data_IF_099420331112
#
_entry.id   IF_099420331112
#
_cell.length_a   1.000
_cell.length_b   1.000
_cell.length_c   1.000
_cell.angle_alpha   90.00
_cell.angle_beta   90.00
_cell.angle_gamma   90.00
#
_symmetry.space_group_name_H-M   'P 1'
#
loop_
_entity.id
_entity.type
_entity.pdbx_description
1 polymer ?
#
# COMPACT_ATOMS: atom_id res chain seq x y z
N UNK A 1 22.10 57.66 38.51
CA UNK A 1 21.03 58.01 37.31
C UNK A 1 21.41 56.80 36.07
N UNK A 2 21.12 55.73 36.23
CA UNK A 2 20.45 54.86 35.71
C UNK A 2 20.13 55.26 34.23
N UNK A 3 19.98 53.72 33.33
CA UNK A 3 19.35 52.90 34.16
C UNK A 3 19.70 51.69 32.83
N UNK A 4 19.57 49.69 32.94
CA UNK A 4 20.03 49.17 32.94
C UNK A 4 18.89 48.77 31.50
N UNK A 5 19.66 47.81 30.41
CA UNK A 5 19.20 46.75 29.85
C UNK A 5 20.15 46.21 29.00
N UNK A 6 20.81 44.72 29.96
CA UNK A 6 21.19 44.07 28.84
C UNK A 6 19.87 43.13 28.74
N UNK A 7 19.81 42.54 27.47
CA UNK A 7 18.71 41.99 26.63
C UNK A 7 19.75 40.33 27.14
N UNK A 8 19.27 39.82 27.82
CA UNK A 8 19.85 38.55 28.08
C UNK A 8 19.26 37.57 27.09
N UNK A 9 19.21 37.49 25.78
CA UNK A 9 18.76 36.29 24.69
C UNK A 9 18.68 35.15 25.44
N UNK A 10 18.32 34.46 26.53
CA UNK A 10 18.46 33.02 26.53
C UNK A 10 17.70 32.65 25.47
N UNK A 11 18.21 32.14 24.49
CA UNK A 11 18.01 31.08 23.44
C UNK A 11 17.54 30.16 24.10
N UNK A 12 16.82 29.53 25.03
CA UNK A 12 16.32 27.44 25.26
C UNK A 12 16.22 27.25 23.79
N UNK A 13 17.65 26.92 23.00
CA UNK A 13 17.39 25.71 21.74
C UNK A 13 17.08 25.08 22.51
N UNK A 14 15.91 24.39 22.89
CA UNK A 14 15.45 23.10 22.90
C UNK A 14 15.90 21.62 22.08
N UNK A 15 17.37 21.44 22.21
CA UNK A 15 17.49 19.99 21.59
C UNK A 15 16.67 19.08 21.88
N UNK A 16 15.29 19.26 21.07
CA UNK A 16 14.92 18.18 20.74
C UNK A 16 15.48 16.78 19.70
N UNK A 17 16.40 16.14 20.34
CA UNK A 17 16.49 14.68 19.31
C UNK A 17 15.87 13.89 19.34
N UNK A 18 14.77 14.72 19.09
CA UNK A 18 13.53 13.82 17.81
C UNK A 18 14.25 13.02 16.30
N UNK A 19 14.70 11.34 17.15
CA UNK A 19 15.16 10.39 16.88
C UNK A 19 13.99 10.49 15.05
N UNK A 20 14.65 11.21 13.97
CA UNK A 20 14.33 11.49 12.72
C UNK A 20 14.40 9.75 12.61
N UNK A 21 12.79 9.02 12.56
CA UNK A 21 12.49 8.24 12.17
C UNK A 21 11.90 8.77 10.36
N UNK A 22 13.36 8.40 9.70
CA UNK A 22 12.79 8.56 8.56
C UNK A 22 11.93 7.55 8.10
N UNK A 23 10.79 8.11 7.08
CA UNK A 23 9.78 7.08 6.86
C UNK A 23 10.72 6.45 5.74
N UNK A 24 11.50 5.62 5.70
CA UNK A 24 11.70 4.68 4.83
C UNK A 24 10.64 4.51 3.79
N UNK A 25 10.59 5.36 2.84
CA UNK A 25 9.50 4.58 1.89
C UNK A 25 10.21 3.75 0.90
N UNK A 26 9.80 2.55 0.78
CA UNK A 26 10.13 1.15 -0.10
C UNK A 26 10.65 1.56 -1.16
N UNK A 27 11.60 1.41 -1.48
CA UNK A 27 12.30 1.73 -3.30
C UNK A 27 11.61 1.33 -3.96
N UNK A 28 11.74 1.45 -5.30
CA UNK A 28 10.79 0.92 -6.24
C UNK A 28 10.66 -0.53 -6.41
N UNK A 29 11.81 -1.26 -6.21
CA UNK A 29 11.65 -3.18 -6.01
C UNK A 29 10.77 -3.38 -4.96
N UNK A 30 10.58 -2.58 -4.24
CA UNK A 30 9.96 -2.68 -2.96
C UNK A 30 8.40 -2.61 -3.11
N UNK A 31 8.36 -1.70 -3.91
CA UNK A 31 6.74 -1.23 -4.49
C UNK A 31 6.20 -1.72 -5.45
N UNK A 32 7.34 -2.62 -6.58
CA UNK A 32 6.88 -3.54 -7.41
C UNK A 32 6.39 -4.92 -7.02
N UNK A 33 7.18 -5.39 -6.15
CA UNK A 33 7.18 -6.33 -5.44
C UNK A 33 5.75 -6.86 -4.86
N UNK A 34 5.68 -5.54 -3.97
CA UNK A 34 4.54 -5.55 -2.43
C UNK A 34 3.29 -5.17 -3.44
N UNK A 35 3.46 -4.43 -4.51
CA UNK A 35 1.71 -4.33 -5.42
C UNK A 35 1.54 -5.29 -5.92
N UNK A 36 2.27 -6.37 -6.50
CA UNK A 36 2.27 -7.52 -7.26
C UNK A 36 1.53 -8.33 -6.28
N UNK A 37 2.00 -8.40 -5.22
CA UNK A 37 1.58 -9.69 -3.97
C UNK A 37 0.57 -9.36 -3.87
N UNK A 38 0.49 -7.77 -3.84
CA UNK A 38 -1.38 -7.31 -3.36
C UNK A 38 -2.24 -7.75 -4.23
N UNK A 39 -2.07 -8.03 -5.78
CA UNK A 39 -2.94 -8.23 -6.62
C UNK A 39 -3.32 -9.49 -6.77
N UNK A 40 -2.25 -10.47 -6.24
CA UNK A 40 -2.38 -11.72 -6.38
C UNK A 40 -3.05 -12.60 -5.22
N UNK A 41 -3.01 -11.57 -4.02
CA UNK A 41 -4.00 -11.63 -3.14
C UNK A 41 -5.18 -11.51 -2.77
N UNK A 42 -5.47 -10.39 -3.64
CA UNK A 42 -6.94 -10.07 -3.97
C UNK A 42 -7.68 -11.00 -5.26
N UNK A 43 -6.92 -11.57 -5.97
CA UNK A 43 -7.61 -11.84 -7.01
C UNK A 43 -7.73 -13.60 -6.49
N UNK A 44 -6.91 -14.28 -5.31
CA UNK A 44 -7.15 -15.33 -4.97
C UNK A 44 -8.70 -15.25 -3.66
N UNK A 45 -9.28 -14.24 -3.34
CA UNK A 45 -9.90 -13.32 -2.06
C UNK A 45 -9.65 -13.09 -1.15
N UNK A 46 -8.44 -12.99 -0.91
CA UNK A 46 -7.34 -12.78 0.25
C UNK A 46 -7.77 -10.87 0.52
N UNK A 47 -7.52 -10.28 1.74
CA UNK A 47 -7.15 -9.36 2.31
C UNK A 47 -5.71 -8.43 2.49
N UNK A 48 -5.86 -7.47 2.40
CA UNK A 48 -4.94 -6.46 3.05
C UNK A 48 -4.51 -6.84 4.83
N UNK A 49 -5.17 -7.42 5.03
CA UNK A 49 -4.92 -7.80 6.57
C UNK A 49 -3.88 -8.73 7.12
N UNK A 50 -3.38 -9.65 5.94
CA UNK A 50 -2.14 -10.37 5.79
C UNK A 50 -2.76 -11.54 6.73
N UNK A 51 -3.94 -12.12 6.90
CA UNK A 51 -4.91 -13.24 7.59
C UNK A 51 -4.78 -14.10 6.68
N UNK A 52 -4.80 -13.79 5.45
CA UNK A 52 -4.96 -14.72 4.41
C UNK A 52 -3.75 -15.38 4.01
N UNK A 53 -2.79 -14.29 4.29
CA UNK A 53 -1.32 -15.26 3.74
C UNK A 53 -0.38 -15.33 4.51
N UNK A 54 -0.74 -15.28 6.02
CA UNK A 54 -0.49 -16.19 7.17
C UNK A 54 -1.27 -17.42 7.30
N UNK A 55 -2.43 -17.48 7.38
CA UNK A 55 -2.64 -19.05 7.05
C UNK A 55 -2.60 -19.92 5.86
N UNK A 56 -2.35 -19.35 4.40
CA UNK A 56 -1.84 -20.09 3.37
C UNK A 56 0.13 -20.26 3.50
N UNK A 57 0.80 -19.30 4.14
CA UNK A 57 1.80 -20.01 4.76
C UNK A 57 2.00 -20.73 5.15
N UNK A 58 1.21 -21.11 6.69
CA UNK A 58 1.04 -22.27 7.36
C UNK A 58 0.91 -23.22 7.03
N UNK A 59 0.32 -23.25 5.98
CA UNK A 59 -0.44 -25.32 5.02
C UNK A 59 1.08 -25.23 4.13
N UNK A 60 1.90 -24.41 3.89
CA UNK A 60 3.29 -25.07 3.20
C UNK A 60 4.29 -25.04 4.23
N UNK A 61 4.75 -24.38 5.09
CA UNK A 61 5.53 -24.55 6.11
C UNK A 61 5.48 -24.02 7.26
N UNK A 62 4.67 -24.17 8.38
CA UNK A 62 4.38 -23.43 9.53
C UNK A 62 5.95 -23.86 10.66
N UNK A 63 7.09 -23.74 10.01
CA UNK A 63 8.36 -23.24 10.92
C UNK A 63 8.82 -21.77 9.84
N UNK A 64 8.25 -21.40 9.00
CA UNK A 64 8.57 -20.01 8.12
C UNK A 64 7.49 -19.23 8.05
N UNK A 65 6.17 -19.67 8.59
CA UNK A 65 5.11 -18.77 8.94
C UNK A 65 4.77 -17.63 9.72
N UNK A 66 5.21 -16.52 8.94
CA UNK A 66 5.46 -14.84 9.01
C UNK A 66 3.98 -14.69 9.67
N UNK A 67 3.61 -14.18 11.00
CA UNK A 67 2.63 -13.33 11.51
C UNK A 67 1.56 -12.66 10.64
N UNK A 68 0.64 -12.67 10.81
CA UNK A 68 -0.20 -11.66 9.91
C UNK A 68 0.15 -10.30 9.54
N UNK A 69 0.73 -9.64 10.71
CA UNK A 69 1.02 -8.23 11.36
C UNK A 69 2.03 -7.94 10.56
N UNK A 70 2.81 -9.11 9.97
CA UNK A 70 3.87 -8.68 9.35
C UNK A 70 3.87 -8.55 7.39
N UNK A 71 2.69 -9.31 7.17
CA UNK A 71 2.11 -9.79 6.04
C UNK A 71 1.45 -8.48 5.86
N UNK A 72 0.97 -8.12 6.81
CA UNK A 72 0.05 -6.86 6.53
C UNK A 72 1.12 -5.50 6.47
N UNK A 73 2.19 -5.30 6.47
CA UNK A 73 3.28 -4.25 6.46
C UNK A 73 3.74 -4.66 4.71
N UNK A 74 3.71 -5.54 4.37
CA UNK A 74 4.27 -5.65 2.96
C UNK A 74 2.99 -5.71 1.69
N UNK A 75 2.05 -6.02 2.17
CA UNK A 75 0.91 -5.87 1.12
C UNK A 75 0.20 -4.36 1.86
N UNK A 76 0.41 -3.22 2.83
CA UNK A 76 0.56 -1.90 2.84
C UNK A 76 1.38 -0.86 2.40
N UNK A 77 2.49 -1.61 1.21
CA UNK A 77 3.89 -0.98 1.20
C UNK A 77 4.53 -0.49 1.89
N UNK A 78 4.51 -0.88 3.41
CA UNK A 78 5.35 -0.28 4.70
C UNK A 78 6.30 -0.69 4.78
N UNK A 79 6.90 -1.62 4.34
CA UNK A 79 8.07 -2.68 3.97
C UNK A 79 8.08 -3.94 2.87
N UNK A 80 9.78 -3.81 2.52
CA UNK A 80 9.69 -4.79 1.65
C UNK A 80 10.31 -6.34 2.14
N UNK A 81 9.94 -6.47 0.59
CA UNK A 81 10.28 -8.58 1.08
C UNK A 81 11.34 -8.56 1.00
N UNK A 82 11.87 -9.56 1.94
CA UNK A 82 13.10 -10.57 1.70
C UNK A 82 13.41 -11.48 1.04
N UNK A 83 14.25 -11.60 0.48
CA UNK A 83 14.08 -12.91 -0.58
C UNK A 83 13.66 -14.23 -0.13
N UNK A 84 13.78 -14.22 1.21
CA UNK A 84 12.83 -15.20 2.16
C UNK A 84 10.91 -15.61 1.66
N UNK A 85 10.66 -14.12 1.82
CA UNK A 85 9.39 -13.94 1.41
C UNK A 85 8.84 -14.24 0.16
N UNK A 86 9.40 -13.33 -1.09
CA UNK A 86 9.43 -14.52 -2.44
C UNK A 86 9.43 -15.09 -2.67
N UNK A 87 10.51 -16.20 -1.93
CA UNK A 87 10.28 -17.70 -2.56
C UNK A 87 9.05 -18.33 -1.41
N UNK A 88 8.60 -17.58 -0.29
CA UNK A 88 7.29 -18.10 0.22
C UNK A 88 6.03 -17.58 -0.56
N UNK A 89 6.40 -16.30 -1.07
CA UNK A 89 5.16 -16.02 -1.99
C UNK A 89 4.77 -16.78 -2.95
N UNK A 90 6.46 -16.95 -3.87
CA UNK A 90 5.80 -17.35 -5.58
C UNK A 90 5.59 -18.83 -4.86
N UNK A 91 6.48 -19.88 -4.02
CA UNK A 91 5.90 -20.80 -3.64
C UNK A 91 3.93 -21.01 -3.65
N UNK A 92 3.29 -19.83 -2.78
CA UNK A 92 2.00 -19.76 -2.57
C UNK A 92 1.32 -19.55 -4.05
N UNK A 93 1.55 -19.25 -5.23
CA UNK A 93 1.24 -18.72 -6.21
C UNK A 93 1.57 -19.78 -7.12
N UNK A 94 2.18 -21.18 -7.26
CA UNK A 94 2.58 -22.10 -8.05
C UNK A 94 3.64 -21.29 -9.42
N UNK A 95 4.83 -20.69 -8.81
CA UNK A 95 5.41 -20.11 -9.51
C UNK A 95 7.11 -20.00 -9.19
N UNK A 96 7.92 -20.00 -10.02
CA UNK A 96 9.38 -19.64 -9.34
C UNK A 96 9.69 -18.34 -8.72
N UNK A 97 10.72 -17.93 -7.61
CA UNK A 97 11.09 -16.43 -7.12
C UNK A 97 11.43 -15.79 -8.36
N UNK A 98 11.96 -15.95 -9.39
CA UNK A 98 11.81 -15.38 -10.24
C UNK A 98 11.22 -15.16 -11.41
N UNK A 99 10.10 -15.77 -11.50
CA UNK A 99 9.11 -15.50 -12.43
C UNK A 99 8.03 -14.32 -12.15
N UNK A 100 8.20 -14.51 -10.19
CA UNK A 100 7.44 -13.65 -9.62
C UNK A 100 7.60 -12.18 -9.69
N UNK A 101 9.60 -12.24 -9.55
CA UNK A 101 9.87 -10.91 -9.63
C UNK A 101 9.99 -10.49 -10.82
N UNK A 102 10.00 -11.07 -12.03
CA UNK A 102 9.82 -10.60 -13.76
C UNK A 102 8.51 -9.89 -13.51
N UNK A 103 7.46 -10.73 -13.28
CA UNK A 103 6.16 -10.58 -13.43
C UNK A 103 5.49 -9.09 -12.73
N UNK A 104 6.60 -9.28 -11.56
CA UNK A 104 6.14 -7.84 -10.61
C UNK A 104 6.65 -6.64 -11.09
N UNK A 105 7.91 -6.66 -12.27
CA UNK A 105 8.39 -5.84 -12.73
C UNK A 105 7.41 -4.92 -14.05
N UNK A 106 6.92 -6.26 -14.58
CA UNK A 106 5.97 -5.70 -15.71
C UNK A 106 4.80 -5.30 -14.74
N UNK A 107 4.08 -5.80 -13.83
CA UNK A 107 3.29 -5.57 -13.36
C UNK A 107 2.59 -3.64 -13.21
N UNK A 108 1.98 -3.00 -14.10
CA UNK A 108 1.64 -1.93 -13.42
C UNK A 108 0.50 -1.78 -13.05
N UNK A 109 0.93 -1.51 -11.63
CA UNK A 109 -0.54 -1.18 -10.74
C UNK A 109 -1.37 0.19 -11.13
N UNK A 110 -2.53 -0.61 -11.71
CA UNK A 110 -3.62 0.34 -11.94
C UNK A 110 -3.66 1.23 -10.57
N UNK A 111 -3.51 2.61 -10.90
CA UNK A 111 -3.10 3.64 -9.79
C UNK A 111 -4.58 4.01 -8.82
N UNK A 112 -5.07 2.43 -8.30
CA UNK A 112 -6.07 2.99 -7.63
C UNK A 112 -5.44 3.61 -6.32
N UNK A 113 -5.41 5.19 -5.80
CA UNK A 113 -5.33 5.55 -4.76
C UNK A 113 -4.39 5.49 -3.80
N UNK A 114 -2.92 5.94 -4.46
CA UNK A 114 -1.89 5.50 -3.32
C UNK A 114 -2.13 6.44 -1.82
N UNK A 115 -1.90 6.12 -1.06
CA UNK A 115 -2.49 6.39 0.41
C UNK A 115 -1.51 8.01 0.33
N UNK A 116 -2.07 8.76 -0.01
CA UNK A 116 -1.58 10.18 0.10
C UNK A 116 -1.24 10.51 1.53
N UNK A 117 -0.08 10.05 1.87
CA UNK A 117 0.67 10.49 2.79
C UNK A 117 0.89 12.20 2.96
N UNK A 118 -0.46 13.10 3.10
CA UNK A 118 -0.51 14.59 3.62
C UNK A 118 0.61 14.56 4.92
N UNK A 119 1.39 15.11 4.49
CA UNK A 119 2.32 15.79 5.33
C UNK A 119 3.19 17.02 3.85
N UNK A 120 2.18 17.98 3.74
CA UNK A 120 2.45 18.89 4.32
C UNK A 120 1.36 19.91 3.88
N UNK A 121 1.30 20.98 4.98
CA UNK A 121 0.09 21.47 5.53
C UNK A 121 0.47 23.49 4.61
N UNK A 122 -0.08 23.34 3.45
CA UNK A 122 -0.37 24.68 2.62
C UNK A 122 -1.27 24.33 1.18
N UNK A 123 -2.64 25.16 1.63
CA UNK A 123 -3.61 25.38 0.74
C UNK A 123 -4.00 24.26 -0.21
N UNK A 124 -5.35 24.27 0.02
CA UNK A 124 -6.71 23.72 0.02
C UNK A 124 -7.04 23.97 -1.41
N UNK A 125 -7.64 23.03 -2.36
CA UNK A 125 -9.66 23.56 -2.55
C UNK A 125 -9.94 22.07 -2.81
N UNK A 126 -11.14 22.07 -2.15
CA UNK A 126 -11.86 20.69 -1.96
C UNK A 126 -12.62 20.93 -3.13
N UNK A 127 -13.69 20.08 -3.88
CA UNK A 127 -14.19 18.97 -3.06
C UNK A 127 -14.85 17.50 -4.28
N UNK A 128 -15.24 16.63 -3.60
CA UNK A 128 -15.80 15.33 -4.34
C UNK A 128 -17.27 15.98 -5.24
N UNK A 129 -16.70 15.65 -6.38
CA UNK A 129 -18.06 16.08 -7.28
C UNK A 129 -17.74 14.36 -8.27
N UNK A 130 -18.37 13.28 -9.01
CA UNK A 130 -20.06 12.91 -8.29
C UNK A 130 -20.04 11.57 -8.87
N UNK A 131 -20.90 11.25 -8.31
CA UNK A 131 -20.83 9.17 -8.44
C UNK A 131 -21.98 9.87 -9.79
N UNK A 132 -21.94 9.38 -10.80
CA UNK A 132 -23.24 9.25 -11.22
C UNK A 132 -23.68 7.70 -11.97
N UNK A 133 -25.03 7.65 -11.21
CA UNK A 133 -25.28 6.35 -11.32
C UNK A 133 -26.41 6.34 -12.88
N UNK A 134 -25.53 5.71 -14.24
CA UNK A 134 -25.91 5.58 -15.38
C UNK A 134 -27.05 4.19 -15.26
N UNK A 135 -28.37 4.69 -14.84
CA UNK A 135 -29.92 4.71 -14.98
C UNK A 135 -30.04 3.57 -16.06
N UNK A 136 -30.51 2.45 -15.60
CA UNK A 136 -31.04 0.84 -15.98
C UNK A 136 -31.73 1.59 -17.30
N UNK A 137 -31.78 1.37 -18.52
CA UNK A 137 -32.26 1.29 -19.72
C UNK A 137 -33.27 0.55 -19.85
N UNK A 138 -34.34 1.25 -20.11
CA UNK A 138 -35.94 0.41 -19.80
C UNK A 138 -35.90 -0.10 -21.12
N UNK A 139 -36.60 -1.26 -21.09
CA UNK A 139 -36.34 -2.37 -22.32
C UNK A 139 -38.05 -1.85 -23.18
N UNK A 140 -36.79 -0.93 -24.34
CA UNK A 140 -38.23 -0.71 -25.45
C UNK A 140 -38.62 -2.12 -26.30
N UNK A 141 -39.59 -2.56 -26.34
CA UNK A 141 -40.25 -3.99 -27.52
C UNK A 141 -40.22 -3.75 -28.83
N UNK A 142 -39.27 -3.76 -29.76
CA UNK A 142 -39.14 -4.11 -30.89
C UNK A 142 -40.60 -5.21 -31.29
N UNK A 143 -41.79 -4.61 -32.35
CA UNK A 143 -42.40 -5.28 -32.89
C UNK A 143 -42.34 -6.55 -33.69
N UNK A 144 -43.51 -7.53 -33.87
CA UNK A 144 -43.67 -8.58 -34.37
C UNK A 144 -43.78 -7.61 -36.08
N UNK A 145 -43.08 -8.23 -36.84
CA UNK A 145 -42.92 -7.89 -38.65
C UNK A 145 -43.40 -9.50 -38.88
N UNK A 146 -44.83 -9.58 -39.48
CA UNK A 146 -45.13 -10.82 -40.41
C UNK A 146 -44.41 -10.64 -41.47
N UNK A 147 -43.71 -11.84 -42.14
CA UNK A 147 -43.60 -12.33 -43.95
C UNK A 147 -43.16 -14.23 -43.72
#
# INVERSE_FOLDING_TARGET
>A
MDGVSVFEYSVLMTSSTGKRRSVLVPGEFAQQTGAYLQHLVREAGGDRSGRWLEAKAAELDESTAQKKTYWAKILNLTQAMTTNDIATAAALFDMSPYAFVRRARTYQAEPESMPTNVIDGRFGVGASEQYEPAVAHPRDPEPMDEQ
#
